data_IF_903132780998
#
_entry.id   IF_903132780998
#
_cell.length_a   1.000
_cell.length_b   1.000
_cell.length_c   1.000
_cell.angle_alpha   90.00
_cell.angle_beta   90.00
_cell.angle_gamma   90.00
#
_symmetry.space_group_name_H-M   'P 1'
#
loop_
_entity.id
_entity.type
_entity.pdbx_description
1 polymer ?
#
# COMPACT_ATOMS: atom_id res chain seq x y z
N UNK A 1 -5.13 6.62 6.64
CA UNK A 1 -5.39 5.09 7.65
C UNK A 1 -4.65 4.58 6.89
N UNK A 2 -4.82 3.42 5.85
CA UNK A 2 -4.18 2.08 5.14
C UNK A 2 -1.99 2.31 5.68
N UNK A 3 -1.53 3.21 5.21
CA UNK A 3 -0.49 3.40 5.62
C UNK A 3 0.12 3.41 7.06
N UNK A 4 -0.33 3.91 7.72
CA UNK A 4 -0.29 4.16 8.95
C UNK A 4 -0.64 3.16 10.11
N UNK A 5 -1.36 2.33 9.47
CA UNK A 5 -1.90 0.85 9.96
C UNK A 5 -0.70 -0.23 9.37
N UNK A 6 -0.16 0.15 8.39
CA UNK A 6 0.77 -1.13 8.04
C UNK A 6 2.31 -0.89 8.78
N UNK A 7 2.13 0.42 8.97
CA UNK A 7 3.87 0.88 9.60
C UNK A 7 3.26 0.48 11.30
N UNK A 8 2.10 0.53 12.19
CA UNK A 8 1.85 -0.16 13.17
C UNK A 8 2.00 -1.62 13.22
N UNK A 9 1.43 -2.46 12.24
CA UNK A 9 1.46 -3.84 11.78
C UNK A 9 2.91 -4.31 11.70
N UNK A 10 3.46 -3.50 10.74
CA UNK A 10 5.02 -4.15 10.49
C UNK A 10 5.85 -3.96 12.25
N UNK A 11 5.72 -2.76 12.94
CA UNK A 11 6.02 -2.70 14.29
C UNK A 11 5.71 -3.59 15.28
N UNK A 12 4.47 -4.06 15.21
CA UNK A 12 3.72 -5.53 16.14
C UNK A 12 4.56 -7.17 15.74
N UNK A 13 4.56 -7.01 14.52
CA UNK A 13 4.80 -8.20 13.28
C UNK A 13 6.47 -7.79 12.93
N UNK A 14 7.40 -7.44 13.47
CA UNK A 14 8.86 -7.24 12.46
C UNK A 14 8.96 -9.07 11.42
N UNK A 15 8.46 -9.63 11.58
CA UNK A 15 8.97 -10.81 11.16
C UNK A 15 8.15 -10.99 9.73
N UNK A 16 7.03 -10.23 9.31
CA UNK A 16 6.11 -10.01 8.40
C UNK A 16 6.78 -8.60 7.57
N UNK A 17 6.72 -8.62 6.53
CA UNK A 17 6.42 -7.53 5.50
C UNK A 17 5.73 -7.09 5.30
N UNK A 18 5.01 -5.41 5.30
CA UNK A 18 4.07 -5.06 4.78
C UNK A 18 4.02 -3.92 3.58
N UNK A 19 3.10 -4.02 2.85
CA UNK A 19 3.44 -3.48 1.12
C UNK A 19 1.98 -2.56 0.96
N UNK A 20 2.27 -1.50 0.74
CA UNK A 20 0.92 -0.59 0.49
C UNK A 20 1.23 0.07 -0.60
N UNK A 21 0.83 -0.28 -1.76
CA UNK A 21 0.87 0.16 -3.23
C UNK A 21 -0.09 1.42 -3.73
N UNK A 22 0.00 2.10 -4.06
CA UNK A 22 -0.68 3.15 -5.13
C UNK A 22 -0.74 2.60 -6.72
N UNK A 23 -1.84 2.00 -6.99
CA UNK A 23 -1.45 1.40 -8.72
C UNK A 23 -1.25 2.10 -9.53
N UNK A 24 -2.05 3.16 -9.72
CA UNK A 24 -2.33 4.07 -10.40
C UNK A 24 -3.26 4.13 -10.95
N UNK A 25 -3.82 4.62 -11.60
CA UNK A 25 -5.53 4.21 -12.24
C UNK A 25 -5.38 3.11 -13.20
N UNK A 26 -6.21 2.26 -12.62
CA UNK A 26 -6.86 1.06 -12.88
C UNK A 26 -7.92 0.73 -13.87
N UNK A 27 -8.23 0.31 -15.23
CA UNK A 27 -9.05 -0.11 -15.49
C UNK A 27 -10.24 -1.07 -14.55
N UNK A 28 -10.97 -1.22 -13.69
CA UNK A 28 -11.63 -1.70 -13.00
C UNK A 28 -12.73 -0.75 -12.69
N UNK A 29 -13.92 -1.54 -12.13
CA UNK A 29 -15.42 -1.09 -12.10
C UNK A 29 -15.56 0.09 -10.85
N UNK A 30 -14.67 0.13 -10.24
CA UNK A 30 -14.45 1.34 -9.20
C UNK A 30 -15.50 2.15 -9.18
N UNK A 31 -15.57 2.80 -10.53
CA UNK A 31 -16.55 4.08 -9.84
C UNK A 31 -18.16 3.82 -9.90
N UNK A 32 -18.34 2.33 -10.99
CA UNK A 32 -19.60 1.67 -10.85
C UNK A 32 -20.03 1.21 -9.29
N UNK A 33 -18.63 0.78 -8.53
CA UNK A 33 -19.06 0.37 -7.18
C UNK A 33 -19.03 1.01 -5.96
N UNK A 34 -18.43 2.48 -6.26
CA UNK A 34 -18.09 3.31 -5.28
C UNK A 34 -19.38 4.84 -5.67
N UNK A 35 -19.81 4.77 -6.63
CA UNK A 35 -20.92 5.52 -6.89
C UNK A 35 -22.31 5.27 -7.74
N UNK A 36 -23.63 5.70 -7.40
CA UNK A 36 -25.00 4.90 -8.32
C UNK A 36 -24.85 6.50 -9.44
N UNK A 37 -25.58 5.82 -10.36
CA UNK A 37 -26.06 6.54 -12.13
C UNK A 37 -26.54 7.77 -11.34
N UNK A 38 -26.08 8.79 -11.61
CA UNK A 38 -25.57 8.74 -13.33
C UNK A 38 -24.17 8.98 -13.03
N UNK A 39 -23.61 9.44 -11.60
CA UNK A 39 -22.14 9.72 -11.74
C UNK A 39 -21.55 8.58 -11.98
N UNK A 40 -21.84 7.36 -11.82
CA UNK A 40 -20.96 6.33 -12.27
C UNK A 40 -20.59 6.55 -13.77
N UNK A 41 -21.99 6.65 -14.50
CA UNK A 41 -22.18 6.45 -16.15
C UNK A 41 -21.36 7.97 -16.53
N UNK A 42 -20.90 9.08 -15.83
CA UNK A 42 -20.20 10.73 -16.13
C UNK A 42 -18.62 9.93 -16.07
N UNK A 43 -18.09 9.19 -15.08
CA UNK A 43 -17.28 8.77 -15.24
C UNK A 43 -16.55 7.67 -15.41
N UNK A 44 -17.52 6.92 -16.00
CA UNK A 44 -17.06 5.38 -16.87
C UNK A 44 -17.07 6.05 -18.54
N UNK A 45 -17.75 6.68 -18.60
CA UNK A 45 -18.13 7.40 -20.06
C UNK A 45 -17.43 8.55 -20.36
N UNK A 46 -17.80 9.48 -19.67
CA UNK A 46 -17.05 10.74 -19.76
C UNK A 46 -15.63 11.05 -19.66
N UNK A 47 -15.39 10.44 -18.41
CA UNK A 47 -14.17 10.76 -18.03
C UNK A 47 -12.67 9.65 -18.35
N UNK A 48 -13.50 8.70 -18.14
CA UNK A 48 -12.32 7.52 -18.21
C UNK A 48 -11.77 7.28 -19.53
N UNK A 49 -12.16 8.09 -21.09
CA UNK A 49 -11.66 7.59 -22.02
C UNK A 49 -10.56 8.91 -22.12
N UNK A 50 -10.63 10.06 -21.21
CA UNK A 50 -9.54 11.09 -20.79
C UNK A 50 -8.38 10.64 -19.66
N UNK A 51 -9.09 9.80 -18.89
CA UNK A 51 -8.03 9.16 -18.36
C UNK A 51 -7.37 7.60 -18.55
N UNK A 52 -7.62 7.25 -19.57
CA UNK A 52 -7.08 5.77 -19.90
C UNK A 52 -5.95 5.88 -19.84
N UNK A 53 -5.25 6.75 -21.34
CA UNK A 53 -3.38 7.11 -21.31
C UNK A 53 -2.96 7.08 -20.55
N UNK A 54 -2.79 7.15 -19.79
CA UNK A 54 -2.54 7.70 -18.59
C UNK A 54 -2.93 6.54 -17.01
N UNK A 55 -3.66 5.76 -17.30
CA UNK A 55 -3.94 4.20 -16.69
C UNK A 55 -2.78 3.10 -17.07
N UNK A 56 -2.83 2.63 -15.35
CA UNK A 56 -1.88 1.54 -15.93
C UNK A 56 -2.67 -0.34 -16.38
N UNK A 57 -2.65 -0.77 -17.18
CA UNK A 57 -3.54 -2.19 -17.22
C UNK A 57 -3.73 -3.34 -16.58
N UNK A 58 -4.91 -3.69 -16.50
CA UNK A 58 -5.40 -4.41 -15.62
C UNK A 58 -4.38 -5.27 -15.11
N UNK A 59 -4.15 -6.42 -16.36
CA UNK A 59 -3.00 -7.33 -16.12
C UNK A 59 -2.01 -6.73 -15.60
N UNK A 60 -0.85 -5.69 -16.19
CA UNK A 60 -0.15 -5.59 -15.62
C UNK A 60 -0.03 -4.81 -14.39
N UNK A 61 -1.04 -4.32 -13.51
CA UNK A 61 -1.32 -3.64 -12.63
C UNK A 61 -0.93 -5.36 -11.58
N UNK A 62 -2.14 -6.41 -11.91
CA UNK A 62 -1.48 -7.67 -11.18
C UNK A 62 -0.77 -8.41 -11.17
N UNK A 63 0.17 -8.10 -12.24
CA UNK A 63 1.66 -8.75 -12.77
C UNK A 63 3.15 -8.34 -11.24
N UNK A 64 2.58 -6.80 -11.21
CA UNK A 64 3.16 -5.87 -10.74
C UNK A 64 3.42 -5.87 -9.18
N UNK A 65 1.55 -6.37 -8.62
CA UNK A 65 1.75 -6.60 -7.09
C UNK A 65 2.22 -8.23 -6.87
N UNK A 66 2.20 -8.90 -7.94
CA UNK A 66 2.81 -10.15 -7.90
C UNK A 66 4.15 -10.32 -7.70
N UNK A 67 5.00 -9.48 -8.18
CA UNK A 67 6.23 -8.62 -8.23
C UNK A 67 6.11 -8.40 -6.60
N UNK A 68 5.59 -7.62 -6.33
CA UNK A 68 5.72 -6.56 -4.61
C UNK A 68 5.69 -7.46 -3.87
N UNK A 69 5.09 -9.06 -3.93
CA UNK A 69 4.41 -9.78 -2.89
C UNK A 69 5.77 -11.03 -2.88
N UNK A 70 6.14 -11.23 -3.91
CA UNK A 70 7.15 -12.37 -3.96
C UNK A 70 8.65 -11.85 -4.19
N UNK A 71 9.10 -10.45 -4.44
CA UNK A 71 10.43 -10.24 -4.93
C UNK A 71 10.98 -9.79 -3.23
N UNK A 72 12.38 -10.30 -3.06
CA UNK A 72 13.19 -10.12 -1.68
C UNK A 72 13.40 -8.91 -2.06
N UNK A 73 13.15 -7.80 -2.91
CA UNK A 73 13.20 -6.50 -2.73
C UNK A 73 12.65 -5.85 -1.45
N UNK A 74 11.64 -6.16 -0.82
CA UNK A 74 10.51 -5.54 -0.11
C UNK A 74 10.42 -6.37 1.61
N UNK A 75 11.98 -6.80 2.32
CA UNK A 75 11.48 -7.55 3.19
C UNK A 75 11.26 -7.07 4.89
N UNK A 76 11.22 -8.54 5.15
CA UNK A 76 10.10 -8.03 6.75
C UNK A 76 11.43 -7.48 7.85
N UNK A 77 10.99 -6.83 8.41
CA UNK A 77 12.35 -5.79 9.52
C UNK A 77 13.28 -7.14 10.20
N UNK A 78 12.67 -7.94 10.49
CA UNK A 78 13.60 -8.99 11.10
C UNK A 78 13.09 -10.64 10.56
N UNK A 79 13.42 -10.31 9.09
CA UNK A 79 13.41 -11.77 8.46
C UNK A 79 14.71 -12.86 9.04
N UNK A 80 14.54 -13.42 9.36
CA UNK A 80 15.37 -14.83 9.14
C UNK A 80 16.10 -15.87 7.92
N UNK A 81 15.94 -15.42 7.19
CA UNK A 81 15.64 -16.22 6.02
C UNK A 81 15.37 -15.43 4.77
N UNK A 82 16.17 -15.72 3.40
CA UNK A 82 15.84 -14.60 2.25
C UNK A 82 14.22 -14.66 1.79
N UNK A 83 13.16 -13.35 1.96
CA UNK A 83 12.02 -13.80 2.12
C UNK A 83 11.49 -13.34 0.39
N UNK A 84 11.36 -14.15 -0.63
CA UNK A 84 10.96 -14.20 -1.83
C UNK A 84 11.81 -14.79 -2.74
N UNK A 85 11.98 -14.23 -4.35
CA UNK A 85 12.74 -14.22 -5.45
C UNK A 85 14.04 -13.41 -4.98
N UNK A 86 15.37 -14.25 -5.02
CA UNK A 86 16.57 -12.85 -5.10
C UNK A 86 16.48 -11.85 -5.76
N UNK A 87 17.46 -10.62 -5.78
CA UNK A 87 17.51 -9.47 -6.27
C UNK A 87 18.74 -9.30 -6.33
N UNK A 88 18.94 -8.60 -7.20
CA UNK A 88 20.52 -8.02 -6.97
C UNK A 88 21.08 -7.55 -5.54
N UNK A 89 22.56 -7.53 -5.38
CA UNK A 89 22.48 -7.17 -4.23
C UNK A 89 23.16 -5.69 -4.00
N UNK A 90 21.91 -5.16 -2.75
CA UNK A 90 21.83 -4.02 -2.65
C UNK A 90 20.42 -3.26 -3.30
N UNK A 91 19.63 -4.10 -3.86
CA UNK A 91 18.43 -3.86 -4.31
C UNK A 91 17.17 -3.57 -3.22
N UNK A 92 17.66 -3.89 -1.54
CA UNK A 92 16.95 -3.44 -1.14
C UNK A 92 15.97 -2.19 -0.75
N UNK A 93 14.45 -1.98 -0.63
CA UNK A 93 14.05 -1.25 -0.79
C UNK A 93 14.08 -0.16 0.27
N UNK A 94 14.33 0.88 0.50
CA UNK A 94 13.71 1.53 1.58
C UNK A 94 12.16 1.86 2.17
N UNK A 95 11.92 1.60 3.18
CA UNK A 95 10.61 1.44 3.65
C UNK A 95 10.36 2.85 4.51
N UNK A 96 9.44 2.91 5.54
CA UNK A 96 9.04 4.12 5.89
C UNK A 96 8.95 4.91 6.79
N UNK A 97 10.44 4.49 7.33
CA UNK A 97 11.57 4.84 8.44
C UNK A 97 13.01 5.56 7.59
N UNK A 98 12.50 5.07 6.12
CA UNK A 98 14.36 5.46 5.40
C UNK A 98 15.04 4.28 5.34
N UNK A 99 14.84 3.49 6.74
CA UNK A 99 15.97 2.58 6.84
C UNK A 99 15.50 1.10 5.16
N UNK A 100 16.40 0.57 5.10
CA UNK A 100 16.81 -0.55 3.94
C UNK A 100 16.12 -1.81 4.82
N UNK A 101 15.16 -2.32 4.21
CA UNK A 101 14.59 -3.11 4.86
C UNK A 101 13.63 -3.22 6.32
N UNK A 102 13.00 -1.90 5.97
CA UNK A 102 12.28 -2.03 7.36
C UNK A 102 11.04 -2.78 7.67
N UNK A 103 10.49 -3.49 7.01
CA UNK A 103 9.56 -3.74 6.88
C UNK A 103 8.22 -3.35 6.23
N UNK A 104 7.98 -2.50 6.20
CA UNK A 104 7.14 -1.46 5.96
C UNK A 104 7.27 -0.79 4.20
N UNK A 105 6.03 -0.73 3.41
CA UNK A 105 6.44 -0.10 2.48
C UNK A 105 5.65 0.58 1.32
N UNK A 106 5.87 1.41 1.12
CA UNK A 106 5.09 2.94 0.10
C UNK A 106 5.36 2.65 -1.28
N UNK A 107 4.91 1.94 -1.99
CA UNK A 107 4.95 2.17 -3.41
C UNK A 107 4.12 2.72 -4.37
N UNK A 108 4.56 3.68 -5.66
CA UNK A 108 3.66 3.95 -6.37
C UNK A 108 3.93 2.79 -7.53
N UNK A 109 3.33 3.08 -8.41
CA UNK A 109 2.55 2.21 -9.44
C UNK A 109 3.87 1.64 -10.10
N UNK A 110 4.97 1.69 -10.43
CA UNK A 110 6.25 1.33 -10.77
C UNK A 110 6.69 0.49 -9.99
N UNK A 111 6.51 0.37 -8.18
CA UNK A 111 7.02 -0.62 -6.95
C UNK A 111 8.03 0.72 -6.94
N UNK A 112 8.63 1.41 -6.80
CA UNK A 112 9.41 2.29 -6.83
C UNK A 112 8.70 2.94 -5.02
N UNK A 113 9.86 3.27 -4.14
CA UNK A 113 9.43 3.54 -3.21
C UNK A 113 8.84 5.10 -3.14
N UNK A 114 7.65 5.54 -2.35
CA UNK A 114 7.38 6.78 -2.54
C UNK A 114 7.92 7.85 -1.14
N UNK A 115 8.51 9.05 -1.46
CA UNK A 115 9.28 10.06 -0.28
C UNK A 115 8.36 10.45 -0.04
N UNK A 116 7.81 10.17 1.10
CA UNK A 116 6.75 10.67 1.86
C UNK A 116 6.95 10.63 3.49
N UNK A 117 8.62 10.20 3.61
CA UNK A 117 9.07 10.20 4.71
C UNK A 117 8.89 11.57 6.16
N UNK A 118 9.07 13.13 5.71
CA UNK A 118 8.50 14.05 6.55
C UNK A 118 7.69 13.62 6.87
N UNK A 119 6.14 13.51 5.99
CA UNK A 119 5.19 13.58 7.22
C UNK A 119 4.78 12.65 7.49
N UNK A 120 5.07 10.98 7.27
CA UNK A 120 5.39 9.88 8.01
C UNK A 120 5.55 9.91 9.62
N UNK A 121 7.20 11.03 9.58
CA UNK A 121 7.91 10.71 10.64
C UNK A 121 7.08 11.87 11.96
N UNK A 122 6.50 13.17 11.38
CA UNK A 122 5.21 14.06 11.71
C UNK A 122 3.99 12.91 12.67
N UNK A 123 3.59 12.11 11.85
CA UNK A 123 2.56 11.10 12.47
C UNK A 123 3.03 10.69 13.39
N UNK A 124 4.25 9.76 13.24
CA UNK A 124 4.73 9.15 14.16
C UNK A 124 5.46 9.69 15.57
N UNK A 125 5.45 11.15 15.45
CA UNK A 125 5.96 12.05 16.30
C UNK A 125 4.68 12.06 17.23
N UNK A 126 3.06 12.48 16.52
CA UNK A 126 1.99 12.58 16.72
C UNK A 126 0.95 11.14 17.46
N UNK A 127 1.39 10.07 17.52
CA UNK A 127 1.53 8.79 17.53
C UNK A 127 0.53 8.56 16.60
N UNK A 128 0.06 9.27 15.78
CA UNK A 128 -1.04 8.48 14.96
C UNK A 128 -1.26 7.19 14.18
N UNK A 129 -0.08 6.36 14.13
CA UNK A 129 -0.14 4.91 13.80
C UNK A 129 -1.11 4.38 14.57
N UNK A 130 -0.98 4.56 16.07
CA UNK A 130 -1.22 3.57 17.01
C UNK A 130 -2.98 4.56 17.37
N UNK A 131 -3.05 5.63 16.65
CA UNK A 131 -4.41 5.94 17.38
C UNK A 131 -5.20 5.91 16.42
N UNK A 132 -4.48 5.69 14.74
CA UNK A 132 -5.68 4.87 14.00
C UNK A 132 -5.86 3.68 13.78
N UNK A 133 -5.18 2.76 14.72
CA UNK A 133 -5.00 1.27 14.73
C UNK A 133 -6.43 1.03 15.53
N UNK A 134 -6.08 1.89 16.59
CA UNK A 134 -7.04 1.18 18.22
C UNK A 134 -8.46 2.19 17.45
N UNK A 135 -8.48 3.30 17.11
CA UNK A 135 -9.94 3.49 16.46
C UNK A 135 -10.53 2.56 15.29
N UNK A 136 -9.86 1.92 14.79
CA UNK A 136 -9.89 1.12 13.63
C UNK A 136 -10.61 -0.54 14.09
N UNK A 137 -9.77 -1.10 15.37
CA UNK A 137 -10.11 -2.20 16.51
C UNK A 137 -11.38 -1.25 16.87
N UNK A 138 -11.40 -0.42 17.51
CA UNK A 138 -12.86 0.11 18.57
C UNK A 138 -14.20 0.06 17.70
N UNK A 139 -13.67 -0.13 16.34
CA UNK A 139 -15.08 -0.06 15.20
C UNK A 139 -15.67 -1.44 14.81
N UNK A 140 -14.48 -1.81 14.68
CA UNK A 140 -14.62 -3.53 14.18
C UNK A 140 -15.21 -4.10 15.74
N UNK A 141 -14.77 -3.97 16.55
CA UNK A 141 -15.44 -4.75 18.13
C UNK A 141 -16.84 -4.48 18.08
N UNK A 142 -17.22 -3.15 17.94
CA UNK A 142 -18.58 -2.51 18.20
C UNK A 142 -19.39 -3.29 16.99
N UNK A 143 -18.77 -2.99 15.94
CA UNK A 143 -19.91 -4.16 14.99
C UNK A 143 -20.02 -5.50 15.13
N UNK A 144 -19.19 -6.17 15.35
CA UNK A 144 -19.14 -7.70 15.71
C UNK A 144 -20.09 -7.91 17.08
N UNK A 145 -20.02 -6.66 18.42
CA UNK A 145 -20.51 -6.87 19.79
C UNK A 145 -22.37 -6.90 19.21
N UNK A 146 -23.30 -6.04 18.07
CA UNK A 146 -24.40 -6.23 17.70
C UNK A 146 -24.71 -7.70 17.41
#
# INVERSE_FOLDING_TARGET
MTSLSMEHLAKAHPSVSFVHVYPGPVGTNIYSNSFPPPISTFYNHGMWPLMWPFSVGLHESGERHLFHLSSARYPAKKGTMIQGVPVEPGDVAKGTTGEGGSGAYLLNWNGEVRPSQKIIEEYRVQRLPELVWRHTEDLLDRAVCR
#
